data_IF_842896074937
#
_entry.id   IF_842896074937
#
_cell.length_a   1.000
_cell.length_b   1.000
_cell.length_c   1.000
_cell.angle_alpha   90.00
_cell.angle_beta   90.00
_cell.angle_gamma   90.00
#
_symmetry.space_group_name_H-M   'P 1'
#
loop_
_entity.id
_entity.type
_entity.pdbx_description
1 polymer ?
#
# COMPACT_ATOMS: atom_id res chain seq x y z
N UNK A 1 7.77 15.29 -3.05
CA UNK A 1 7.88 14.25 -1.87
C UNK A 1 6.80 14.30 -0.79
N UNK A 2 5.59 14.54 -0.62
CA UNK A 2 4.72 14.44 0.23
C UNK A 2 4.13 13.11 -0.70
N UNK A 3 3.59 13.98 -1.61
CA UNK A 3 2.79 12.98 -2.74
C UNK A 3 3.79 11.53 -3.00
N UNK A 4 5.02 11.35 -3.31
CA UNK A 4 6.03 10.00 -3.27
C UNK A 4 5.55 9.37 -1.83
N UNK A 5 5.46 9.95 -1.10
CA UNK A 5 5.70 8.99 0.36
C UNK A 5 4.05 8.86 0.20
N UNK A 6 2.67 9.18 0.28
CA UNK A 6 1.42 8.85 0.61
C UNK A 6 1.85 7.56 -0.49
N UNK A 7 1.70 8.09 -1.76
CA UNK A 7 1.63 6.30 -2.40
C UNK A 7 2.89 5.49 -2.57
N UNK A 8 4.21 5.68 -1.74
CA UNK A 8 4.62 4.43 -1.30
C UNK A 8 4.23 3.93 0.07
N UNK A 9 3.64 5.19 0.85
CA UNK A 9 3.01 4.16 1.80
C UNK A 9 1.65 3.58 2.10
N UNK A 10 0.93 3.99 1.00
CA UNK A 10 -0.23 3.14 0.31
C UNK A 10 0.07 1.87 0.03
N UNK A 11 0.87 1.53 -0.79
CA UNK A 11 1.43 0.34 -1.73
C UNK A 11 2.03 -0.62 -0.36
N UNK A 12 2.37 0.37 0.88
CA UNK A 12 4.00 -0.56 1.86
C UNK A 12 2.49 -1.29 2.63
N UNK A 13 1.35 0.08 2.56
CA UNK A 13 -0.17 -1.00 3.80
C UNK A 13 -0.44 -1.55 3.00
N UNK A 14 -0.88 -1.43 1.70
CA UNK A 14 -1.50 -2.85 0.97
C UNK A 14 -0.42 -4.09 0.74
N UNK A 15 0.47 -4.21 0.73
CA UNK A 15 1.40 -5.20 0.39
C UNK A 15 1.43 -6.10 2.19
N UNK A 16 1.28 -4.82 3.35
CA UNK A 16 1.27 -5.64 4.50
C UNK A 16 -0.77 -6.10 4.98
N UNK A 17 -1.04 -6.00 4.19
CA UNK A 17 -2.66 -6.60 3.87
C UNK A 17 -2.37 -8.19 3.95
N UNK A 18 -1.64 -8.20 2.61
CA UNK A 18 -1.05 -9.67 2.16
C UNK A 18 -0.10 -10.07 2.76
N UNK A 19 0.84 -9.44 4.08
CA UNK A 19 1.53 -10.30 4.73
C UNK A 19 1.72 -11.76 5.34
N UNK A 20 0.33 -11.75 5.54
CA UNK A 20 0.40 -13.78 6.00
C UNK A 20 0.27 -14.77 5.06
N UNK A 21 0.16 -14.19 3.63
CA UNK A 21 -0.15 -14.85 2.66
C UNK A 21 1.60 -14.88 1.92
N UNK A 22 1.78 -13.85 1.73
CA UNK A 22 3.41 -13.59 1.60
C UNK A 22 4.25 -14.42 2.57
N UNK A 23 4.33 -14.43 3.69
CA UNK A 23 4.75 -15.11 4.47
C UNK A 23 4.72 -17.08 4.68
N UNK A 24 3.62 -17.08 4.18
CA UNK A 24 3.48 -18.29 3.98
C UNK A 24 3.90 -19.09 2.50
N UNK A 25 3.93 -18.34 1.57
CA UNK A 25 4.08 -18.49 0.01
C UNK A 25 5.57 -18.30 0.33
N UNK A 26 6.33 -17.85 0.71
CA UNK A 26 7.80 -17.49 0.90
C UNK A 26 8.92 -18.38 1.93
N UNK A 27 9.67 -19.25 1.57
CA UNK A 27 10.24 -20.03 2.28
C UNK A 27 11.56 -18.93 3.07
N UNK A 28 12.14 -18.10 2.36
CA UNK A 28 13.03 -17.37 2.85
C UNK A 28 12.36 -16.56 4.17
N UNK A 29 10.85 -16.40 4.21
CA UNK A 29 10.50 -15.66 5.57
C UNK A 29 10.08 -16.60 6.68
N UNK A 30 10.28 -17.38 6.58
CA UNK A 30 9.61 -19.03 7.86
C UNK A 30 10.83 -18.54 8.90
N UNK A 31 12.01 -18.03 8.27
CA UNK A 31 13.29 -17.83 9.39
C UNK A 31 12.62 -16.92 10.04
N UNK A 32 11.99 -15.64 10.04
CA UNK A 32 11.98 -15.10 10.77
C UNK A 32 10.83 -15.03 11.64
N UNK A 33 11.20 -15.02 12.85
CA UNK A 33 10.10 -14.95 14.07
C UNK A 33 8.95 -14.38 14.30
N UNK A 34 7.80 -14.65 14.49
CA UNK A 34 6.63 -14.35 15.12
C UNK A 34 5.38 -14.40 14.51
N UNK A 35 4.61 -13.99 15.12
CA UNK A 35 2.59 -13.62 13.98
C UNK A 35 2.62 -13.68 12.75
N UNK A 36 2.76 -13.68 11.92
CA UNK A 36 2.99 -12.75 10.68
C UNK A 36 1.72 -12.34 10.21
N UNK A 37 0.33 -12.51 11.19
CA UNK A 37 -0.93 -12.01 11.16
C UNK A 37 -0.23 -10.65 12.10
N UNK A 38 0.12 -10.71 13.24
CA UNK A 38 0.52 -9.27 14.13
C UNK A 38 1.37 -8.37 13.11
N UNK A 39 2.28 -9.03 12.43
CA UNK A 39 3.27 -7.96 11.93
C UNK A 39 2.70 -7.65 10.39
N UNK A 40 1.18 -8.25 9.65
CA UNK A 40 0.67 -7.53 9.07
C UNK A 40 0.17 -6.42 9.26
N UNK A 41 -1.01 -6.58 10.74
CA UNK A 41 -1.54 -5.60 11.34
C UNK A 41 -0.51 -4.10 11.79
N UNK A 42 0.73 -4.69 12.53
CA UNK A 42 1.87 -3.32 12.61
C UNK A 42 2.31 -2.37 11.38
N UNK A 43 2.48 -3.14 10.27
CA UNK A 43 2.71 -3.00 8.90
C UNK A 43 1.56 -2.20 8.41
N UNK A 44 0.31 -2.56 8.54
CA UNK A 44 -1.01 -1.80 7.99
C UNK A 44 -0.85 -0.34 8.94
N UNK A 45 -0.86 -0.32 10.22
CA UNK A 45 -0.67 0.48 11.27
C UNK A 45 0.03 1.57 10.80
N UNK A 46 0.86 1.22 10.33
CA UNK A 46 2.24 2.34 10.33
C UNK A 46 2.72 2.66 9.17
N UNK A 47 2.09 2.06 7.76
CA UNK A 47 2.14 2.64 6.50
C UNK A 47 0.60 3.26 6.21
N UNK A 48 -0.39 2.38 6.82
CA UNK A 48 -1.67 3.25 6.42
C UNK A 48 -1.96 4.11 7.57
N UNK A 49 -0.96 4.28 8.77
CA UNK A 49 -0.95 5.86 9.31
C UNK A 49 -0.11 7.24 8.80
N UNK A 50 1.26 6.75 7.99
CA UNK A 50 1.91 6.73 7.60
C UNK A 50 1.42 7.98 6.37
N UNK A 51 0.32 6.71 5.28
CA UNK A 51 -0.16 7.71 4.19
C UNK A 51 -1.70 8.37 4.83
N UNK A 52 -2.24 8.26 5.85
CA UNK A 52 -3.06 8.87 6.26
C UNK A 52 -2.37 10.22 6.65
N UNK A 53 -1.40 11.06 6.77
CA UNK A 53 -0.86 11.39 7.86
C UNK A 53 0.00 12.54 6.47
N UNK A 54 0.06 11.95 5.10
CA UNK A 54 0.42 12.22 4.23
C UNK A 54 -0.02 12.66 3.00
N UNK A 55 -1.43 12.20 3.19
CA UNK A 55 -2.25 12.34 2.09
C UNK A 55 -2.96 14.08 2.38
N UNK A 56 -2.49 14.72 1.19
CA UNK A 56 -3.29 16.25 1.13
C UNK A 56 -4.57 15.99 0.00
N UNK A 57 -5.69 16.23 0.59
CA UNK A 57 -7.08 16.64 -0.64
C UNK A 57 -7.14 17.32 -1.28
N UNK A 58 -6.05 18.39 -1.20
CA UNK A 58 -5.84 19.19 -2.54
C UNK A 58 -4.97 18.74 -3.46
N UNK A 59 -4.72 17.36 -3.41
CA UNK A 59 -3.85 16.26 -5.15
C UNK A 59 -4.54 15.17 -5.67
N UNK A 60 -5.92 15.50 -4.87
CA UNK A 60 -6.74 14.24 -5.65
C UNK A 60 -7.44 14.58 -6.85
N UNK A 61 -7.56 15.64 -6.80
CA UNK A 61 -8.10 16.28 -8.46
C UNK A 61 -7.17 16.19 -9.58
N UNK A 62 -5.81 15.65 -9.52
CA UNK A 62 -4.61 15.20 -10.72
C UNK A 62 -4.57 13.74 -10.80
N UNK A 63 -5.20 12.75 -10.19
CA UNK A 63 -5.42 11.63 -10.18
C UNK A 63 -6.81 10.52 -10.63
N UNK A 64 -7.53 11.07 -10.88
CA UNK A 64 -9.00 10.99 -10.96
C UNK A 64 -8.68 10.47 -12.47
N UNK A 65 -8.72 9.16 -12.96
CA UNK A 65 -9.65 8.70 -14.73
C UNK A 65 -9.08 9.80 -15.82
N UNK A 66 -7.89 9.63 -15.72
CA UNK A 66 -7.31 9.76 -17.30
C UNK A 66 -6.83 8.52 -18.11
N UNK A 67 -7.88 7.53 -17.97
CA UNK A 67 -8.15 6.37 -18.53
C UNK A 67 -9.95 6.09 -19.27
N UNK A 68 -10.86 7.11 -18.97
CA UNK A 68 -12.01 7.21 -19.87
C UNK A 68 -12.17 7.95 -21.27
N UNK A 69 -11.40 8.20 -21.87
CA UNK A 69 -11.35 8.77 -23.14
C UNK A 69 -10.70 8.23 -24.05
N UNK A 70 -10.15 7.43 -24.20
CA UNK A 70 -9.13 6.56 -25.44
C UNK A 70 -10.06 5.41 -26.03
N UNK A 71 -11.09 5.04 -25.41
CA UNK A 71 -11.37 3.67 -25.64
C UNK A 71 -13.36 3.37 -26.23
N UNK A 72 -13.49 4.73 -26.69
CA UNK A 72 -14.76 5.32 -27.52
C UNK A 72 -14.60 6.35 -28.88
N UNK A 73 -13.05 5.76 -29.11
CA UNK A 73 -12.91 6.50 -30.81
C UNK A 73 -12.07 5.05 -31.54
N UNK A 74 -13.04 3.78 -31.45
CA UNK A 74 -12.94 3.02 -32.62
C UNK A 74 -14.06 2.50 -33.03
#
# INVERSE_FOLDING_TARGET
MKRLIYYASALLAAVALFWPVIYGNVPALRVLPGNPVIQGIVGLVLFGGLAYVTFDETSEEAGGIEEKEELTAS
#
